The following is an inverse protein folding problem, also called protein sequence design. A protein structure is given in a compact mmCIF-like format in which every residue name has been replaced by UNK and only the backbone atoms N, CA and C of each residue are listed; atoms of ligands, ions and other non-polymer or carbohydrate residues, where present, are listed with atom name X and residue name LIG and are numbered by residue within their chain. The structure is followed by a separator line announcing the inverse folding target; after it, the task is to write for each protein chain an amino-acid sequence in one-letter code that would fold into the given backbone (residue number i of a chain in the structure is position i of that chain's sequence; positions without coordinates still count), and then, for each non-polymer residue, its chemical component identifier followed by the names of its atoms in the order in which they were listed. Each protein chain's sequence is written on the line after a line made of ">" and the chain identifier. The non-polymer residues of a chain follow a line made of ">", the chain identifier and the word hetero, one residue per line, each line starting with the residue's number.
data_IF_306835337266
#
_entry.id   IF_306835337266
#
_cell.length_a   1.000
_cell.length_b   1.000
_cell.length_c   1.000
_cell.angle_alpha   90.00
_cell.angle_beta   90.00
_cell.angle_gamma   90.00
#
_symmetry.space_group_name_H-M   'P 1'
#
loop_
_entity.id
_entity.type
_entity.pdbx_description
1 polymer ?
#
# COMPACT_ATOMS: atom_id res chain seq x y z
N UNK A 1 48.62 -11.91 46.13
CA UNK A 1 47.17 -12.04 46.24
C UNK A 1 46.10 -10.78 46.99
N UNK A 2 46.22 -9.69 46.85
CA UNK A 2 45.40 -8.11 47.01
C UNK A 2 45.24 -7.75 46.05
N UNK A 3 44.09 -7.90 45.45
CA UNK A 3 43.60 -6.31 44.35
C UNK A 3 42.39 -6.61 44.41
N UNK A 4 41.17 -6.87 45.20
CA UNK A 4 39.53 -6.91 45.17
C UNK A 4 38.62 -6.56 46.47
N UNK A 5 38.88 -4.95 46.62
CA UNK A 5 38.15 -4.66 47.67
C UNK A 5 37.75 -3.20 47.33
N UNK A 6 37.48 -2.20 46.31
CA UNK A 6 36.78 -1.20 46.53
C UNK A 6 35.89 -0.89 44.91
N UNK A 7 34.67 -1.23 44.95
CA UNK A 7 33.53 -0.81 44.03
C UNK A 7 32.21 -1.31 45.27
N UNK A 8 31.51 -0.26 46.42
CA UNK A 8 30.61 -0.63 46.69
C UNK A 8 30.28 1.06 47.11
N UNK A 9 29.79 1.42 46.06
CA UNK A 9 29.15 3.47 46.26
C UNK A 9 28.46 3.53 45.39
N UNK A 10 28.66 3.08 43.93
CA UNK A 10 26.99 3.47 43.35
C UNK A 10 25.92 3.62 43.67
N UNK A 11 25.75 4.59 44.14
CA UNK A 11 24.18 4.74 44.61
C UNK A 11 23.46 4.33 43.67
N UNK A 12 22.43 3.39 44.32
CA UNK A 12 20.91 3.08 43.52
C UNK A 12 20.55 4.51 42.48
N UNK A 13 20.70 5.28 43.14
CA UNK A 13 19.53 6.64 42.25
C UNK A 13 20.56 7.09 40.76
N UNK A 14 21.82 7.17 40.86
CA UNK A 14 22.47 7.35 39.84
C UNK A 14 22.47 5.97 38.57
N UNK A 15 21.59 5.19 38.74
CA UNK A 15 21.53 3.84 37.91
C UNK A 15 20.34 4.49 37.32
N UNK A 16 19.10 4.48 38.33
CA UNK A 16 17.76 5.10 38.08
C UNK A 16 17.80 6.34 37.15
N UNK A 17 18.22 7.44 37.32
CA UNK A 17 18.38 8.40 36.39
C UNK A 17 19.08 8.41 35.11
N UNK A 18 20.10 7.32 35.23
CA UNK A 18 20.79 7.27 34.04
C UNK A 18 19.95 6.63 33.21
N UNK A 19 18.95 5.16 33.41
CA UNK A 19 17.87 4.66 33.05
C UNK A 19 17.08 5.46 32.70
N UNK A 20 16.42 6.40 33.12
CA UNK A 20 15.25 6.94 33.04
C UNK A 20 15.86 8.12 31.53
N UNK A 21 17.10 8.91 32.03
CA UNK A 21 17.62 9.40 30.69
C UNK A 21 17.86 8.86 29.42
N UNK A 22 18.05 7.96 29.60
CA UNK A 22 18.21 6.74 28.39
C UNK A 22 17.19 6.37 27.72
N UNK A 23 15.92 6.61 28.01
CA UNK A 23 14.58 5.64 28.16
C UNK A 23 14.05 7.14 27.33
N UNK A 24 14.18 8.38 27.66
CA UNK A 24 13.45 9.73 27.45
C UNK A 24 14.55 10.07 26.11
N UNK A 25 15.73 9.71 25.99
CA UNK A 25 16.24 9.94 24.49
C UNK A 25 16.10 8.97 24.14
N UNK A 26 16.08 7.61 23.88
CA UNK A 26 15.57 6.80 23.27
C UNK A 26 13.49 7.36 22.55
N UNK A 27 13.10 7.16 23.64
CA UNK A 27 11.45 7.78 23.28
C UNK A 27 11.31 9.08 22.19
N UNK A 28 12.18 10.04 22.60
CA UNK A 28 12.18 11.63 21.93
C UNK A 28 13.03 10.93 20.65
N UNK A 29 14.21 9.98 20.44
CA UNK A 29 14.05 9.93 18.90
C UNK A 29 13.41 9.16 18.57
N UNK A 30 12.47 7.99 19.01
CA UNK A 30 11.63 7.43 18.40
C UNK A 30 10.33 8.33 17.82
N UNK A 31 9.95 9.09 18.79
CA UNK A 31 8.94 9.74 18.29
C UNK A 31 9.03 11.55 17.39
N UNK A 32 10.61 11.74 17.39
CA UNK A 32 10.83 12.50 16.75
C UNK A 32 11.10 11.86 15.20
N UNK A 33 11.56 10.80 15.46
CA UNK A 33 11.17 9.75 13.79
C UNK A 33 10.39 9.71 13.68
N UNK A 34 9.07 9.21 14.58
CA UNK A 34 7.61 8.89 13.82
C UNK A 34 7.17 10.35 12.65
N UNK A 35 7.38 11.48 13.60
CA UNK A 35 6.73 12.83 13.19
C UNK A 35 7.65 13.09 12.03
N UNK A 36 8.68 12.80 11.57
CA UNK A 36 9.47 13.03 10.24
C UNK A 36 8.66 12.04 8.90
N UNK A 37 8.84 10.49 9.43
CA UNK A 37 8.12 9.92 8.52
C UNK A 37 6.65 10.51 8.64
N UNK A 38 5.59 10.74 8.99
CA UNK A 38 4.48 11.16 8.61
C UNK A 38 4.43 12.93 7.75
N UNK A 39 5.09 13.46 7.98
CA UNK A 39 5.38 14.97 7.10
C UNK A 39 5.43 14.64 5.64
N UNK A 40 6.35 13.69 5.29
CA UNK A 40 6.69 13.38 3.96
C UNK A 40 5.26 12.04 3.02
N UNK A 41 4.37 11.93 4.02
CA UNK A 41 3.59 10.94 3.28
C UNK A 41 3.00 11.56 3.05
N UNK A 42 2.24 11.87 1.58
CA UNK A 42 1.25 12.23 0.67
C UNK A 42 -0.32 11.92 0.82
N UNK A 43 -0.48 10.72 1.62
CA UNK A 43 -1.23 9.90 1.96
C UNK A 43 -1.72 10.09 3.57
N UNK A 44 -2.82 10.79 3.69
CA UNK A 44 -3.70 11.15 4.83
C UNK A 44 -3.77 9.75 5.57
N UNK A 45 -3.81 9.50 7.12
CA UNK A 45 -4.51 8.15 8.01
C UNK A 45 -3.91 7.16 7.16
N UNK A 46 -2.54 6.81 6.45
CA UNK A 46 -2.44 5.75 6.24
C UNK A 46 -2.02 4.24 6.55
N UNK A 47 -2.30 4.49 7.70
CA UNK A 47 -2.55 3.32 8.51
C UNK A 47 -3.93 2.93 9.16
N UNK A 48 -4.84 3.69 8.85
CA UNK A 48 -6.31 3.67 9.19
C UNK A 48 -6.49 4.19 10.44
N UNK A 49 -6.00 4.61 11.43
CA UNK A 49 -6.08 4.48 12.66
C UNK A 49 -7.24 5.85 12.87
N UNK A 50 -7.45 6.49 12.12
CA UNK A 50 -8.77 7.61 12.23
C UNK A 50 -9.74 7.15 11.69
N UNK A 51 -10.15 6.06 11.39
CA UNK A 51 -11.16 5.34 10.61
C UNK A 51 -11.01 5.24 8.94
N UNK A 52 -11.80 5.51 8.28
CA UNK A 52 -12.18 6.37 7.23
C UNK A 52 -11.90 7.60 6.66
N UNK A 53 -11.23 8.66 7.69
CA UNK A 53 -10.65 10.13 7.07
C UNK A 53 -9.17 9.88 6.11
N UNK A 54 -10.25 10.48 5.24
CA UNK A 54 -9.32 10.82 3.93
C UNK A 54 -9.63 9.62 2.84
N UNK A 55 -10.28 8.74 3.34
CA UNK A 55 -10.24 7.45 2.12
C UNK A 55 -12.25 7.50 2.01
N UNK A 56 -11.97 6.83 0.62
CA UNK A 56 -12.90 7.21 0.09
C UNK A 56 -13.42 5.64 -1.03
N UNK A 57 -14.43 4.90 -1.45
CA UNK A 57 -14.41 4.52 -2.70
C UNK A 57 -15.36 5.13 -3.84
N UNK A 58 -15.20 4.60 -5.15
CA UNK A 58 -16.46 5.58 -6.27
C UNK A 58 -17.55 5.16 -6.30
N UNK A 59 -18.44 5.27 -5.36
CA UNK A 59 -19.64 5.02 -5.40
C UNK A 59 -20.21 5.19 -7.22
N UNK A 60 -20.21 6.73 -7.33
CA UNK A 60 -20.60 6.97 -8.94
C UNK A 60 -20.03 6.14 -9.94
N UNK A 61 -19.14 4.99 -9.77
CA UNK A 61 -18.74 4.05 -10.37
C UNK A 61 -19.69 2.79 -10.98
N UNK A 62 -20.52 2.49 -10.33
CA UNK A 62 -21.50 1.60 -10.27
C UNK A 62 -21.04 0.29 -10.69
N UNK A 63 -19.43 -0.25 -10.56
CA UNK A 63 -18.69 -1.49 -10.28
C UNK A 63 -17.82 -1.18 -9.74
N UNK A 64 -18.25 -0.08 -8.50
CA UNK A 64 -17.04 -0.07 -7.34
C UNK A 64 -18.41 -0.92 -5.51
N UNK A 65 -17.63 -1.51 -4.92
CA UNK A 65 -17.99 -1.66 -3.71
C UNK A 65 -17.17 -1.05 -2.38
N UNK A 66 -17.92 -0.83 -1.52
CA UNK A 66 -17.49 -0.26 0.02
C UNK A 66 -16.37 -1.23 0.59
N UNK A 67 -15.14 -0.08 0.79
CA UNK A 67 -14.47 -0.58 2.11
C UNK A 67 -14.87 -0.37 3.56
N UNK A 68 -14.60 -1.83 4.50
CA UNK A 68 -14.61 -1.23 5.86
C UNK A 68 -13.25 -0.78 6.36
N UNK A 69 -13.08 -0.49 7.86
CA UNK A 69 -12.21 -0.52 8.65
C UNK A 69 -12.56 -2.15 9.75
N UNK A 70 -11.03 -2.52 9.98
CA UNK A 70 -10.59 -3.39 10.71
C UNK A 70 -10.07 -3.41 11.82
N UNK A 71 -10.16 -3.66 12.61
CA UNK A 71 -9.82 -4.08 14.73
C UNK A 71 -9.31 -5.45 14.66
N UNK A 72 -9.69 -6.46 13.68
CA UNK A 72 -9.07 -7.50 13.75
C UNK A 72 -7.65 -7.94 13.05
N UNK A 73 -7.58 -7.68 12.04
CA UNK A 73 -6.75 -7.74 11.42
C UNK A 73 -5.59 -6.79 11.11
N UNK A 74 -4.34 -6.60 11.57
CA UNK A 74 -3.96 -4.78 11.33
C UNK A 74 -2.46 -5.28 11.23
N UNK A 75 -1.70 -4.48 10.50
CA UNK A 75 0.00 -4.73 10.89
C UNK A 75 0.51 -3.92 11.65
N UNK A 76 0.22 -2.43 11.79
CA UNK A 76 0.72 -1.62 12.65
C UNK A 76 -0.55 -1.32 13.80
N UNK A 77 -0.61 -0.41 14.47
CA UNK A 77 -1.55 0.09 15.32
C UNK A 77 -2.62 -0.73 15.95
N UNK A 78 -3.75 -0.21 15.41
CA UNK A 78 -5.08 -1.21 15.76
C UNK A 78 -5.76 -1.60 14.91
N UNK A 79 -5.68 -0.91 13.57
CA UNK A 79 -6.92 -0.65 12.58
C UNK A 79 -6.17 -0.96 11.38
N UNK A 80 -6.91 -1.26 9.99
CA UNK A 80 -6.47 -1.41 8.61
C UNK A 80 -8.05 -1.14 8.26
N UNK A 81 -7.22 -1.68 6.44
CA UNK A 81 -8.12 -1.16 5.57
C UNK A 81 -8.75 -2.67 5.21
N UNK A 82 -10.32 -3.11 5.33
CA UNK A 82 -10.37 -4.35 4.84
C UNK A 82 -11.80 -4.33 3.69
N UNK A 83 -10.86 -5.04 2.42
CA UNK A 83 -11.52 -5.10 1.14
C UNK A 83 -12.88 -6.73 1.50
N UNK A 84 -13.92 -7.08 1.62
CA UNK A 84 -14.63 -8.05 1.84
C UNK A 84 -14.76 -8.56 0.45
N UNK A 85 -13.70 -9.32 -0.91
CA UNK A 85 -14.50 -9.67 -2.10
C UNK A 85 -15.75 -10.60 -1.96
N UNK A 86 -16.98 -10.33 -2.37
CA UNK A 86 -17.66 -11.37 -2.37
C UNK A 86 -18.70 -11.10 -3.27
N UNK A 87 -18.70 -12.45 -4.62
CA UNK A 87 -19.27 -12.65 -5.32
C UNK A 87 -20.87 -13.21 -5.50
N UNK A 88 -21.42 -13.58 -4.03
CA UNK A 88 -22.72 -13.85 -3.44
C UNK A 88 -23.65 -12.91 -3.46
N UNK A 89 -24.59 -13.01 -5.04
CA UNK A 89 -25.61 -12.46 -5.39
C UNK A 89 -25.46 -11.34 -5.92
N UNK A 90 -24.07 -11.39 -6.73
CA UNK A 90 -23.46 -10.14 -7.33
C UNK A 90 -23.60 -10.78 -8.78
N UNK A 91 -24.51 -9.92 -9.68
CA UNK A 91 -24.84 -10.20 -11.22
C UNK A 91 -23.74 -9.50 -11.98
N UNK A 92 -22.89 -8.16 -11.74
CA UNK A 92 -21.78 -7.56 -12.54
C UNK A 92 -20.68 -8.51 -12.06
N UNK A 93 -19.87 -8.36 -13.68
CA UNK A 93 -19.06 -9.00 -14.27
C UNK A 93 -17.88 -8.55 -13.65
N UNK A 94 -17.83 -7.29 -13.50
CA UNK A 94 -16.58 -6.61 -12.64
C UNK A 94 -16.63 -5.92 -11.27
N UNK A 95 -16.05 -5.90 -9.93
CA UNK A 95 -16.70 -5.67 -8.98
C UNK A 95 -15.20 -5.14 -8.43
N UNK A 96 -14.88 -3.70 -8.04
CA UNK A 96 -13.70 -3.13 -6.98
C UNK A 96 -14.22 -2.84 -5.76
N UNK A 97 -13.32 -3.80 -5.08
CA UNK A 97 -13.30 -3.17 -3.77
C UNK A 97 -12.20 -2.74 -3.40
N UNK A 98 -12.05 -1.15 -3.11
CA UNK A 98 -10.90 -0.33 -2.74
C UNK A 98 -11.09 0.92 -2.03
N UNK A 99 -9.90 1.06 -1.37
CA UNK A 99 -9.85 2.66 -1.10
C UNK A 99 -9.02 3.61 -1.85
N UNK A 100 -9.55 4.97 -1.91
CA UNK A 100 -9.10 5.64 -2.68
C UNK A 100 -8.84 6.81 -2.00
N UNK A 101 -8.00 7.44 -2.37
CA UNK A 101 -7.57 8.96 -1.86
C UNK A 101 -6.75 9.88 -2.96
N UNK A 102 -7.85 11.01 -3.35
CA UNK A 102 -6.56 11.91 -4.13
C UNK A 102 -5.89 13.00 -3.44
N UNK A 103 -4.53 12.99 -3.98
CA UNK A 103 -3.46 13.69 -3.45
C UNK A 103 -2.68 15.32 -4.53
N UNK A 104 -2.54 16.28 -4.28
CA UNK A 104 -1.85 16.77 -5.02
C UNK A 104 -0.68 17.11 -4.79
N UNK A 105 0.73 16.66 -5.99
CA UNK A 105 1.91 16.38 -5.77
C UNK A 105 2.28 17.82 -5.35
N UNK A 106 3.38 17.97 -4.26
CA UNK A 106 3.55 18.69 -3.67
C UNK A 106 5.26 19.25 -4.40
N UNK A 107 5.93 20.49 -3.58
CA UNK A 107 7.48 20.03 -4.01
C UNK A 107 8.28 19.18 -3.84
N UNK A 108 7.52 17.76 -3.29
CA UNK A 108 8.58 16.97 -3.03
C UNK A 108 7.54 15.76 -4.36
N UNK A 109 8.99 15.10 -4.53
CA UNK A 109 8.62 13.63 -5.84
C UNK A 109 7.90 12.79 -5.71
N UNK A 110 7.43 12.25 -5.97
CA UNK A 110 6.27 10.44 -5.69
C UNK A 110 7.17 9.35 -5.97
N UNK A 111 8.78 9.22 -5.63
CA UNK A 111 9.65 8.13 -5.91
C UNK A 111 9.43 7.04 -5.06
N UNK A 112 8.65 6.88 -4.30
CA UNK A 112 7.88 6.21 -3.26
C UNK A 112 6.77 5.62 -3.36
N UNK A 113 6.19 4.64 -3.45
CA UNK A 113 4.78 3.83 -3.29
C UNK A 113 5.02 2.65 -2.21
N UNK A 114 4.61 2.76 -1.24
CA UNK A 114 4.79 1.20 -0.80
C UNK A 114 3.56 1.20 0.27
N UNK A 115 3.19 -0.01 1.15
CA UNK A 115 2.60 -0.53 2.22
C UNK A 115 2.79 -2.07 2.33
N UNK A 116 1.75 -2.38 2.62
CA UNK A 116 1.67 -3.97 3.14
C UNK A 116 -0.13 -4.66 2.95
N UNK A 117 0.09 -5.84 2.11
CA UNK A 117 -1.27 -6.20 2.27
C UNK A 117 -0.98 -7.61 2.64
N UNK A 118 -2.64 -8.16 3.16
CA UNK A 118 -3.07 -9.51 3.58
C UNK A 118 -3.97 -9.77 3.07
N UNK A 119 -4.02 -11.16 3.02
CA UNK A 119 -4.96 -11.90 2.81
C UNK A 119 -5.66 -13.23 3.45
N UNK A 120 -6.64 -13.22 4.14
CA UNK A 120 -7.05 -13.71 5.03
C UNK A 120 -7.76 -15.12 4.24
N UNK A 121 -8.68 -14.83 3.48
CA UNK A 121 -8.99 -16.16 2.74
C UNK A 121 -8.92 -15.64 1.39
N UNK A 122 -8.61 -16.41 0.08
CA UNK A 122 -8.67 -16.66 -0.94
C UNK A 122 -9.52 -18.06 -2.13
N UNK A 123 -10.52 -17.41 -2.86
CA UNK A 123 -11.70 -18.74 -3.49
C UNK A 123 -11.60 -17.92 -4.39
N UNK A 124 -10.73 -18.80 -5.68
CA UNK A 124 -11.11 -17.99 -6.82
C UNK A 124 -12.31 -19.07 -7.60
N UNK A 125 -13.53 -17.93 -7.97
CA UNK A 125 -14.66 -17.79 -8.43
C UNK A 125 -15.09 -16.86 -9.56
N UNK A 126 -13.69 -15.90 -10.28
CA UNK A 126 -13.60 -15.63 -11.01
C UNK A 126 -12.25 -15.82 -12.47
N UNK A 127 -12.57 -15.89 -13.33
CA UNK A 127 -11.46 -15.38 -14.46
C UNK A 127 -9.76 -15.03 -13.94
N UNK A 128 -10.59 -14.17 -13.55
CA UNK A 128 -9.29 -12.65 -12.94
C UNK A 128 -9.94 -12.54 -11.98
N UNK A 129 -9.44 -12.07 -11.14
CA UNK A 129 -9.49 -11.97 -9.50
C UNK A 129 -8.02 -11.58 -8.79
N UNK A 130 -7.73 -10.31 -8.35
CA UNK A 130 -6.78 -9.84 -8.51
C UNK A 130 -6.59 -8.74 -7.20
N UNK A 131 -5.48 -8.45 -6.93
CA UNK A 131 -5.05 -7.28 -6.13
C UNK A 131 -4.26 -6.21 -6.70
N UNK A 132 -4.83 -5.27 -6.42
CA UNK A 132 -3.70 -4.04 -7.46
C UNK A 132 -3.27 -2.49 -6.59
N UNK A 133 -2.43 -2.04 -7.05
CA UNK A 133 -2.65 -0.89 -6.59
C UNK A 133 -2.52 0.38 -8.00
N UNK A 134 -3.37 1.03 -8.39
CA UNK A 134 -3.37 2.11 -9.51
C UNK A 134 -2.96 3.62 -9.10
N UNK A 135 -2.58 4.53 -9.96
CA UNK A 135 -1.64 5.40 -9.61
C UNK A 135 -2.59 5.97 -10.88
N UNK A 136 -3.55 7.22 -11.19
CA UNK A 136 -3.80 7.84 -12.18
C UNK A 136 -3.36 9.21 -11.88
N UNK A 137 -2.70 10.08 -12.57
CA UNK A 137 -2.75 11.05 -13.09
C UNK A 137 -4.10 11.97 -13.66
N UNK A 138 -4.73 12.78 -12.66
CA UNK A 138 -6.15 13.13 -13.24
C UNK A 138 -5.81 14.91 -14.01
N UNK A 139 -4.52 14.83 -13.78
CA UNK A 139 -4.00 16.24 -14.68
C UNK A 139 -3.76 16.48 -15.82
N UNK A 140 -3.55 14.83 -16.00
CA UNK A 140 -2.41 14.68 -18.00
C UNK A 140 -3.74 13.64 -18.72
N UNK A 141 -4.33 14.01 -19.43
CA UNK A 141 -4.97 13.19 -20.40
C UNK A 141 -3.76 12.89 -21.05
N UNK A 142 -4.07 11.30 -21.89
CA UNK A 142 -3.30 10.83 -22.76
C UNK A 142 -3.98 10.77 -24.69
N UNK A 143 -3.31 10.66 -25.53
CA UNK A 143 -3.68 10.85 -26.95
C UNK A 143 -4.95 9.33 -27.06
N UNK A 144 -5.91 9.05 -27.63
CA UNK A 144 -6.80 7.98 -27.05
C UNK A 144 -7.82 8.30 -26.03
N UNK A 145 -7.67 9.52 -25.43
CA UNK A 145 -8.73 9.65 -24.39
C UNK A 145 -8.62 9.17 -23.11
N UNK A 146 -8.99 9.44 -21.91
CA UNK A 146 -8.97 9.25 -20.31
C UNK A 146 -7.66 9.48 -19.97
N UNK A 147 -7.59 9.98 -18.06
CA UNK A 147 -6.16 10.20 -17.77
C UNK A 147 -4.59 9.21 -18.28
N UNK A 148 -3.49 9.10 -17.87
CA UNK A 148 -2.61 8.46 -17.60
C UNK A 148 -2.56 7.68 -16.12
N UNK A 149 -2.53 6.41 -16.66
CA UNK A 149 -2.27 5.50 -15.33
C UNK A 149 -1.20 4.08 -14.87
N UNK A 150 -1.06 3.84 -14.04
CA UNK A 150 0.18 2.86 -13.90
C UNK A 150 -0.63 2.04 -12.81
N UNK A 151 -0.65 0.58 -13.21
CA UNK A 151 -1.51 -0.22 -12.39
C UNK A 151 -0.27 -1.13 -12.10
N UNK A 152 -0.33 -1.76 -11.11
CA UNK A 152 0.42 -2.48 -10.79
C UNK A 152 0.01 -3.54 -9.61
N UNK A 153 0.04 -4.76 -10.49
CA UNK A 153 -0.23 -6.10 -9.96
C UNK A 153 0.11 -6.50 -9.10
N UNK A 154 -0.17 -6.59 -7.69
CA UNK A 154 0.60 -7.41 -6.60
C UNK A 154 0.20 -8.48 -6.61
N UNK A 155 -0.78 -9.04 -7.02
CA UNK A 155 -1.04 -11.04 -7.15
C UNK A 155 -2.45 -11.42 -7.53
N UNK A 156 -2.61 -12.38 -7.80
CA UNK A 156 -4.01 -13.00 -8.21
C UNK A 156 -4.11 -13.26 -10.37
N UNK A 157 -2.98 -12.87 -10.91
CA UNK A 157 -3.41 -12.82 -12.22
C UNK A 157 -1.86 -12.88 -12.63
N UNK A 158 -1.38 -13.77 -13.52
CA UNK A 158 0.23 -13.51 -14.57
C UNK A 158 0.26 -12.93 -15.81
N UNK A 159 -1.42 -12.21 -16.21
CA UNK A 159 -1.12 -11.44 -17.80
C UNK A 159 -2.28 -9.86 -17.24
N UNK A 160 -1.82 -9.33 -17.95
CA UNK A 160 -2.64 -7.93 -18.06
C UNK A 160 -3.81 -8.03 -17.88
N UNK A 161 -5.08 -7.79 -17.27
CA UNK A 161 -6.38 -8.07 -16.89
C UNK A 161 -6.92 -7.41 -18.13
N UNK A 162 -6.31 -6.36 -18.67
CA UNK A 162 -7.34 -5.82 -20.00
C UNK A 162 -6.06 -4.81 -20.61
N UNK A 163 -6.29 -4.78 -21.72
CA UNK A 163 -5.35 -3.90 -22.64
C UNK A 163 -6.50 -2.62 -23.16
N UNK A 164 -6.13 -1.15 -21.85
CA UNK A 164 -6.61 -0.44 -22.09
C UNK A 164 -5.38 0.78 -22.46
N UNK A 165 -5.70 1.54 -23.78
CA UNK A 165 -4.57 2.74 -23.94
C UNK A 165 -4.52 3.85 -22.93
N UNK A 166 -5.09 3.80 -22.12
CA UNK A 166 -4.61 4.67 -21.22
C UNK A 166 -4.14 4.33 -19.74
N UNK A 167 -3.31 2.94 -19.50
CA UNK A 167 -3.19 2.32 -18.61
C UNK A 167 -1.91 1.58 -19.11
N UNK A 168 -0.84 1.45 -18.26
CA UNK A 168 0.23 0.29 -18.60
C UNK A 168 0.44 -0.56 -17.13
N UNK A 169 0.50 -2.13 -17.36
CA UNK A 169 0.66 -2.58 -16.06
C UNK A 169 2.28 -3.04 -15.31
N UNK A 170 2.25 -3.59 -14.34
CA UNK A 170 3.65 -4.18 -13.87
C UNK A 170 3.53 -4.59 -12.95
N UNK A 171 3.86 -5.88 -12.76
CA UNK A 171 4.06 -7.25 -11.78
C UNK A 171 4.95 -7.06 -10.89
N UNK A 172 4.62 -6.42 -9.58
CA UNK A 172 5.73 -6.32 -8.59
C UNK A 172 5.93 -7.02 -8.14
N UNK A 173 5.99 -8.24 -8.29
CA UNK A 173 6.72 -9.82 -7.81
C UNK A 173 6.05 -10.84 -8.92
N UNK A 174 7.10 -11.34 -9.38
CA UNK A 174 6.97 -12.64 -10.60
C UNK A 174 6.73 -13.94 -10.19
N UNK A 175 6.83 -14.27 -8.84
CA UNK A 175 6.57 -14.83 -7.28
C UNK A 175 5.58 -15.34 -7.37
N UNK A 176 4.79 -14.12 -6.95
CA UNK A 176 3.16 -13.78 -6.39
C UNK A 176 1.77 -13.46 -7.78
N UNK A 177 2.68 -13.97 -9.05
CA UNK A 177 1.55 -13.30 -9.95
C UNK A 177 0.02 -14.38 -10.08
N UNK A 178 0.66 -15.96 -9.78
CA UNK A 178 -0.61 -16.47 -9.85
C UNK A 178 -1.96 -16.54 -8.77
N UNK A 179 -1.22 -16.27 -7.61
CA UNK A 179 -1.75 -16.69 -6.45
C UNK A 179 -1.66 -16.13 -4.94
N UNK A 180 -2.23 -15.11 -4.29
CA UNK A 180 -0.98 -14.14 -2.94
C UNK A 180 -1.01 -15.69 -2.07
N UNK A 181 -0.54 -14.94 -1.17
CA UNK A 181 -0.01 -15.82 -0.52
C UNK A 181 -0.64 -15.28 0.96
N UNK A 182 -1.28 -16.73 1.30
CA UNK A 182 -2.60 -16.36 2.55
C UNK A 182 -2.08 -16.14 4.45
N UNK A 183 -2.90 -15.84 4.96
CA UNK A 183 -2.60 -15.19 6.12
C UNK A 183 -1.25 -15.24 6.68
N UNK A 184 -0.52 -13.75 5.52
CA UNK A 184 0.58 -12.83 5.87
C UNK A 184 0.40 -12.08 5.77
N UNK A 185 1.20 -10.87 5.93
CA UNK A 185 1.97 -9.61 5.64
C UNK A 185 2.71 -9.49 4.35
N UNK A 186 2.19 -8.82 3.64
CA UNK A 186 3.57 -9.04 2.54
C UNK A 186 3.42 -7.12 2.09
N UNK A 187 4.88 -7.51 2.17
CA UNK A 187 5.36 -6.00 1.40
C UNK A 187 5.92 -5.62 0.44
N UNK A 188 5.43 -4.15 -0.34
CA UNK A 188 5.25 -3.89 -1.78
C UNK A 188 5.69 -2.52 -1.43
N UNK A 189 6.73 -2.72 -2.72
CA UNK A 189 7.15 -1.32 -2.96
C UNK A 189 7.35 -0.76 -4.52
N UNK A 190 7.31 0.28 -5.19
CA UNK A 190 7.20 0.74 -6.71
C UNK A 190 8.11 2.26 -6.46
N UNK A 191 8.51 2.66 -7.68
CA UNK A 191 8.86 3.75 -7.63
C UNK A 191 7.82 4.47 -8.87
N UNK A 192 7.16 5.25 -8.40
CA UNK A 192 6.02 5.91 -9.54
C UNK A 192 6.55 7.25 -10.10
N UNK A 193 7.43 7.41 -10.06
CA UNK A 193 8.37 8.90 -10.68
C UNK A 193 9.19 7.82 -12.03
N UNK A 194 9.54 7.12 -11.30
CA UNK A 194 10.87 6.16 -12.35
C UNK A 194 9.75 5.21 -13.57
N UNK A 195 8.48 4.93 -13.11
CA UNK A 195 7.35 4.18 -13.92
C UNK A 195 6.54 4.86 -14.66
N UNK A 196 6.01 6.01 -14.51
CA UNK A 196 5.75 7.04 -15.19
C UNK A 196 6.59 7.48 -16.12
N UNK A 197 7.92 7.91 -16.02
CA UNK A 197 8.81 8.48 -16.71
C UNK A 197 8.76 7.26 -18.06
N UNK A 198 9.17 6.20 -17.67
CA UNK A 198 9.36 4.78 -18.42
C UNK A 198 8.34 4.59 -19.26
N UNK A 199 6.74 4.59 -18.67
CA UNK A 199 6.07 4.32 -19.45
C UNK A 199 5.12 5.68 -20.43
N UNK A 200 5.14 6.43 -19.73
CA UNK A 200 4.46 7.81 -20.35
C UNK A 200 5.60 8.55 -20.81
N UNK A 201 6.75 8.46 -20.70
CA UNK A 201 7.84 9.63 -21.21
C UNK A 201 7.92 10.95 -19.83
N UNK A 202 7.39 10.98 -18.97
CA UNK A 202 7.16 12.44 -18.36
C UNK A 202 6.67 11.68 -16.45
N UNK A 203 6.67 12.59 -15.78
CA UNK A 203 7.14 12.71 -14.30
C UNK A 203 5.70 13.38 -13.59
N UNK A 204 5.04 12.82 -12.70
CA UNK A 204 4.00 13.76 -12.12
C UNK A 204 4.86 15.05 -11.70
N UNK A 205 4.56 16.35 -11.74
CA UNK A 205 5.16 17.05 -10.86
C UNK A 205 4.17 18.21 -10.65
N UNK A 206 4.82 19.03 -8.94
CA UNK A 206 3.72 19.66 -8.38
C UNK A 206 2.85 20.63 -8.98
N UNK A 207 1.47 19.98 -8.00
CA UNK A 207 -0.19 20.88 -8.63
C UNK A 207 -0.42 19.63 -9.56
N UNK A 208 0.33 18.31 -9.90
CA UNK A 208 -0.51 17.46 -10.47
C UNK A 208 -1.66 16.57 -9.28
N UNK A 209 -2.42 16.56 -9.93
CA UNK A 209 -3.75 16.10 -9.05
C UNK A 209 -3.60 14.46 -9.22
N UNK A 210 -3.43 13.21 -8.56
CA UNK A 210 -3.25 12.16 -8.75
C UNK A 210 -3.95 10.75 -7.66
N UNK A 211 -4.89 10.12 -8.29
CA UNK A 211 -5.44 9.69 -7.48
C UNK A 211 -5.12 8.18 -7.29
N UNK A 212 -5.01 7.57 -6.25
CA UNK A 212 -4.39 6.19 -5.46
C UNK A 212 -5.35 5.57 -5.42
N UNK A 213 -5.45 4.11 -5.74
CA UNK A 213 -6.49 3.35 -5.66
C UNK A 213 -5.74 1.96 -5.05
N UNK A 214 -6.40 1.37 -3.67
CA UNK A 214 -5.32 -0.13 -3.26
C UNK A 214 -6.62 -0.62 -3.37
N UNK A 215 -6.74 -1.81 -4.60
CA UNK A 215 -7.73 -2.69 -4.91
C UNK A 215 -7.65 -4.14 -4.82
N UNK A 216 -8.93 -4.55 -4.30
CA UNK A 216 -9.13 -6.07 -4.35
C UNK A 216 -10.11 -5.97 -5.20
N UNK A 217 -10.35 -6.88 -6.39
CA UNK A 217 -11.56 -7.04 -7.26
C UNK A 217 -11.57 -8.36 -7.67
N UNK A 218 -12.45 -8.56 -8.48
CA UNK A 218 -12.56 -9.53 -9.63
C UNK A 218 -13.19 -8.93 -11.18
N UNK A 219 -13.29 -9.66 -12.28
CA UNK A 219 -13.44 -9.11 -13.71
C UNK A 219 -13.61 -10.58 -14.23
N UNK A 220 -14.34 -10.17 -15.29
CA UNK A 220 -15.63 -11.46 -16.26
C UNK A 220 -15.93 -12.39 -15.29
N UNK A 221 -16.50 -12.16 -14.31
CA UNK A 221 -17.31 -12.72 -13.06
C UNK A 221 -17.95 -13.84 -14.28
N UNK A 222 -18.38 -14.98 -14.09
CA UNK A 222 -19.66 -15.46 -14.93
C UNK A 222 -20.76 -16.50 -13.57
N UNK A 223 -21.91 -15.95 -13.40
CA UNK A 223 -22.74 -16.45 -12.31
C UNK A 223 -22.79 -18.20 -12.81
N UNK A 224 -22.43 -18.68 -11.53
CA UNK A 224 -22.54 -20.45 -11.50
C UNK A 224 -21.15 -21.28 -11.45
N UNK A 225 -20.39 -20.50 -11.86
CA UNK A 225 -19.04 -20.80 -12.08
C UNK A 225 -18.26 -20.85 -10.77
N UNK A 226 -18.97 -20.75 -9.70
CA UNK A 226 -17.71 -20.14 -8.16
C UNK A 226 -18.06 -19.21 -7.29
N UNK A 227 -17.69 -19.22 -6.47
CA UNK A 227 -17.95 -17.97 -5.66
C UNK A 227 -16.19 -17.00 -5.69
N UNK A 228 -16.00 -16.06 -6.01
CA UNK A 228 -15.00 -15.55 -6.33
C UNK A 228 -15.13 -14.41 -4.44
N UNK A 229 -14.36 -15.55 -3.74
CA UNK A 229 -14.10 -14.35 -2.51
C UNK A 229 -12.81 -14.39 -1.85
N UNK A 230 -12.80 -12.87 -1.38
CA UNK A 230 -11.47 -13.14 -0.71
C UNK A 230 -11.82 -11.82 0.68
N UNK A 231 -10.37 -11.62 1.53
CA UNK A 231 -10.55 -11.22 2.93
C UNK A 231 -9.23 -10.28 2.78
N UNK A 232 -9.22 -9.18 1.81
CA UNK A 232 -7.67 -8.53 2.26
C UNK A 232 -7.87 -7.17 2.98
N UNK A 233 -6.71 -6.48 3.51
CA UNK A 233 -6.31 -6.24 3.91
C UNK A 233 -5.24 -4.89 3.63
N UNK A 234 -5.08 -3.53 3.79
CA UNK A 234 -4.10 -2.87 3.56
C UNK A 234 -4.00 -2.02 4.36
N UNK A 235 -2.94 -1.87 4.66
CA UNK A 235 -2.53 -1.14 5.92
C UNK A 235 -0.66 -0.99 5.52
N UNK A 236 -0.37 0.25 6.42
CA UNK A 236 1.26 1.11 6.83
C UNK A 236 1.26 1.54 5.52
N UNK A 237 0.36 2.21 4.64
CA UNK A 237 0.55 3.29 3.64
C UNK A 237 1.59 4.25 3.09
N UNK A 238 2.39 4.55 2.20
CA UNK A 238 2.99 5.56 2.07
C UNK A 238 2.90 5.80 0.31
N UNK A 239 3.03 7.21 0.10
CA UNK A 239 3.59 7.79 -0.98
C UNK A 239 3.89 8.63 -0.70
N UNK A 240 5.21 9.34 -1.46
CA UNK A 240 5.76 9.86 -1.22
C UNK A 240 7.91 10.53 -1.55
N UNK A 241 8.32 10.83 -1.41
CA UNK A 241 9.95 10.69 -1.42
C UNK A 241 10.71 9.74 -0.98
N UNK A 242 11.62 9.03 -1.59
CA UNK A 242 12.31 8.35 -0.71
C UNK A 242 13.24 8.76 0.76
N UNK A 243 13.17 7.48 1.16
CA UNK A 243 13.89 8.00 2.42
C UNK A 243 14.87 6.96 2.94
N UNK A 244 15.63 6.80 3.92
CA UNK A 244 15.90 6.02 4.19
C UNK A 244 15.52 4.72 5.27
N UNK A 245 14.10 4.95 5.20
CA UNK A 245 13.06 3.73 5.82
C UNK A 245 12.35 3.55 5.10
N UNK A 246 12.23 4.32 3.77
CA UNK A 246 10.97 4.20 2.89
C UNK A 246 11.45 3.80 1.13
N UNK A 247 10.98 2.52 0.66
CA UNK A 247 11.40 2.28 -0.32
C UNK A 247 13.48 1.88 -0.11
N UNK A 248 13.79 1.52 0.89
CA UNK A 248 14.97 0.77 0.89
C UNK A 248 15.51 -0.02 0.09
N UNK A 249 16.50 0.20 -0.77
CA UNK A 249 16.62 -0.82 -1.95
C UNK A 249 17.45 -2.33 -1.48
N UNK A 250 16.89 -2.53 -0.22
CA UNK A 250 18.43 -3.61 0.56
C UNK A 250 17.11 -5.49 0.49
N UNK A 251 16.19 -5.58 -0.16
CA UNK A 251 15.05 -6.38 -0.01
C UNK A 251 14.64 -7.33 -1.32
N UNK A 252 15.61 -7.34 -2.19
CA UNK A 252 14.89 -8.01 -3.59
C UNK A 252 14.09 -7.18 -4.19
N UNK A 253 14.67 -6.04 -5.33
CA UNK A 253 14.13 -6.30 -6.58
C UNK A 253 14.02 -7.30 -7.10
N UNK A 254 12.77 -7.83 -7.18
CA UNK A 254 12.78 -9.23 -8.25
C UNK A 254 12.43 -8.92 -9.71
N UNK A 255 12.90 -9.35 -10.42
CA UNK A 255 13.08 -8.82 -11.47
C UNK A 255 11.65 -8.60 -11.91
N UNK A 256 11.80 -7.04 -11.96
CA UNK A 256 10.68 -6.51 -13.07
C UNK A 256 10.31 -6.62 -14.30
N UNK A 257 9.67 -7.22 -14.72
CA UNK A 257 8.89 -7.66 -16.01
C UNK A 257 8.35 -6.70 -16.54
N UNK A 258 8.27 -5.95 -18.19
CA UNK A 258 7.82 -4.79 -18.58
C UNK A 258 6.68 -5.57 -19.66
N UNK A 259 5.03 -5.34 -19.64
CA UNK A 259 4.31 -6.08 -20.64
C UNK A 259 3.98 -4.74 -21.73
#
# INVERSE_FOLDING_TARGET
>A
MQYFKKLRGVSVWVWVFTVATILAIIGGYIAGKKRLMSRNNLLKNSGFENGKEGWQWLEWSGGWAPFKISDKIFRSGIRSAYLPVDSTGESRRTVVWGVVQEVTVKKCHIDCLEGYYYVGRWERGANKQYLQVVIIDLSRKVKGGGNAQVRYILSGVDSPPYNLGNAHYIFVDSNRRKDPQIKKWIYFSMDPSFDFTTQWGYEPKEGHLLRVLFEARFDDYILGQGRALADVYYDDLYLGPRTPIHCMRGGGMGERIWY
#
